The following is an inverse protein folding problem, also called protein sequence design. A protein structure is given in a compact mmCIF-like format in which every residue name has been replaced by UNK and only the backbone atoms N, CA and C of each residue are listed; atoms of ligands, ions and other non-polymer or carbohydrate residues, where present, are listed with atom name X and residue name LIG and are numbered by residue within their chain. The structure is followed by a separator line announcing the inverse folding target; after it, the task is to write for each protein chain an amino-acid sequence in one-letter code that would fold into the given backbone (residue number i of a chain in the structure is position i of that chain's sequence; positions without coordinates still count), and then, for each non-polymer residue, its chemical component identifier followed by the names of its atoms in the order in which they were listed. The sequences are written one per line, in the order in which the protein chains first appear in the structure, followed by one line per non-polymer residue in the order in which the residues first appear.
data_IF_675138461302
#
_entry.id   IF_675138461302
#
_cell.length_a   1.000
_cell.length_b   1.000
_cell.length_c   1.000
_cell.angle_alpha   90.00
_cell.angle_beta   90.00
_cell.angle_gamma   90.00
#
_symmetry.space_group_name_H-M   'P 1'
#
loop_
_entity.id
_entity.type
_entity.pdbx_description
1 polymer ?
#
# COMPACT_ATOMS: atom_id res chain seq x y z
N UNK A 1 30.11 -3.15 7.02
CA UNK A 1 29.38 -2.03 6.95
C UNK A 1 28.78 -2.32 5.74
N UNK A 2 27.46 -2.49 5.83
CA UNK A 2 26.26 -2.79 4.51
C UNK A 2 26.78 -1.14 3.80
N UNK A 3 26.99 -1.38 1.89
CA UNK A 3 27.28 -0.32 1.19
C UNK A 3 25.96 0.34 1.46
N UNK A 4 26.07 1.50 1.23
CA UNK A 4 24.74 2.87 0.59
C UNK A 4 24.00 2.61 0.13
N UNK A 5 22.53 2.43 -0.10
CA UNK A 5 21.78 1.75 -1.56
C UNK A 5 22.00 3.19 -2.74
N UNK A 6 22.07 3.02 -3.62
CA UNK A 6 22.41 3.32 -4.73
C UNK A 6 21.34 4.66 -4.55
N UNK A 7 20.82 5.36 -5.43
CA UNK A 7 20.21 6.61 -5.70
C UNK A 7 18.74 5.85 -6.02
N UNK A 8 18.89 5.11 -7.80
CA UNK A 8 18.18 4.22 -7.99
C UNK A 8 17.53 2.95 -7.43
N UNK A 9 18.18 2.63 -6.23
CA UNK A 9 17.71 1.17 -4.81
C UNK A 9 16.50 2.11 -3.97
N UNK A 10 16.87 3.50 -3.87
CA UNK A 10 16.46 4.69 -2.92
C UNK A 10 15.08 4.63 -3.71
N UNK A 11 14.97 4.95 -4.70
CA UNK A 11 13.66 5.49 -6.23
C UNK A 11 12.73 4.17 -6.05
N UNK A 12 13.26 2.99 -6.10
CA UNK A 12 12.84 1.91 -6.22
C UNK A 12 11.97 1.31 -4.91
N UNK A 13 12.59 1.75 -4.37
CA UNK A 13 11.87 1.51 -2.37
C UNK A 13 11.08 2.23 -2.28
N UNK A 14 10.84 3.58 -2.60
CA UNK A 14 9.64 4.50 -2.52
C UNK A 14 8.94 4.39 -3.54
N UNK A 15 9.01 4.24 -4.76
CA UNK A 15 7.91 3.29 -5.62
C UNK A 15 7.28 1.91 -5.02
N UNK A 16 7.31 0.95 -4.33
CA UNK A 16 7.42 0.18 -4.28
C UNK A 16 6.59 0.44 -2.76
N UNK A 17 6.53 1.56 -1.77
CA UNK A 17 6.00 2.07 -0.67
C UNK A 17 4.83 2.60 -1.01
N UNK A 18 5.35 3.42 -1.73
CA UNK A 18 3.79 3.76 -2.82
C UNK A 18 2.73 3.35 -3.00
N UNK A 19 3.21 1.83 -4.21
CA UNK A 19 2.06 0.82 -4.50
C UNK A 19 1.45 0.52 -3.38
N UNK A 20 2.31 0.00 -2.39
CA UNK A 20 1.89 -0.71 -1.03
C UNK A 20 0.64 0.21 -0.63
N UNK A 21 0.72 1.79 0.03
CA UNK A 21 0.11 2.73 0.23
C UNK A 21 -1.45 2.72 -1.00
N UNK A 22 -0.97 2.53 -1.65
CA UNK A 22 -2.43 2.76 -2.92
C UNK A 22 -2.84 1.61 -2.34
N UNK A 23 -2.74 0.35 -2.17
CA UNK A 23 -3.31 -1.16 -2.01
C UNK A 23 -3.92 -1.03 -0.76
N UNK A 24 -3.48 -0.60 0.60
CA UNK A 24 -4.04 -0.14 1.64
C UNK A 24 -5.00 0.68 1.49
N UNK A 25 -5.00 1.87 0.66
CA UNK A 25 -5.84 3.13 0.73
C UNK A 25 -6.87 2.39 -0.37
N UNK A 26 -7.15 1.14 -1.22
CA UNK A 26 -8.07 0.49 -2.22
C UNK A 26 -8.46 -0.52 -0.94
N UNK A 27 -7.95 -0.73 -0.35
CA UNK A 27 -8.68 -1.68 0.86
C UNK A 27 -9.89 -0.94 1.91
N UNK A 28 -9.07 0.10 2.41
CA UNK A 28 -9.91 1.02 3.22
C UNK A 28 -11.41 1.36 2.76
N UNK A 29 -11.17 1.66 0.78
CA UNK A 29 -12.78 1.62 0.28
C UNK A 29 -13.05 0.79 -0.07
N UNK A 30 -13.16 -0.70 0.43
CA UNK A 30 -13.58 -1.73 0.49
C UNK A 30 -15.33 -1.98 1.05
N UNK A 31 -14.84 -1.29 2.26
CA UNK A 31 -15.94 -1.66 3.09
C UNK A 31 -16.88 -1.01 2.71
N UNK A 32 -16.97 0.27 2.51
CA UNK A 32 -17.82 1.37 2.01
C UNK A 32 -18.47 0.89 0.57
N UNK A 33 -17.78 0.26 -0.35
CA UNK A 33 -18.04 -0.23 -1.79
C UNK A 33 -19.08 -1.82 -1.01
N UNK A 34 -18.83 -2.37 -0.42
CA UNK A 34 -19.65 -3.77 -0.05
C UNK A 34 -20.91 -3.15 0.42
N UNK A 35 -21.08 -2.21 1.22
CA UNK A 35 -22.11 -1.62 1.82
C UNK A 35 -23.33 -0.97 1.05
N UNK A 36 -22.68 0.38 0.13
CA UNK A 36 -23.04 0.75 -1.18
C UNK A 36 -24.42 0.23 -1.96
N UNK A 37 -24.21 -0.91 -2.37
CA UNK A 37 -25.28 -1.44 -2.94
C UNK A 37 -26.45 -1.80 -2.24
N UNK A 38 -26.50 -1.98 -0.93
CA UNK A 38 -26.92 -2.22 0.28
C UNK A 38 -27.76 -0.73 0.65
N UNK A 39 -27.31 0.22 0.85
CA UNK A 39 -27.82 1.64 0.96
C UNK A 39 -28.66 2.78 0.42
N UNK A 40 -28.48 1.87 -1.62
CA UNK A 40 -29.23 3.14 -2.57
C UNK A 40 -30.37 2.40 -2.36
N UNK A 41 -31.40 3.37 -2.41
CA UNK A 41 -33.01 3.43 -2.59
C UNK A 41 -33.47 2.70 -3.95
N UNK A 42 -32.81 2.37 -4.76
CA UNK A 42 -33.41 1.97 -5.93
C UNK A 42 -32.90 0.66 -6.25
N UNK A 43 -31.91 0.10 -5.82
CA UNK A 43 -31.30 -1.10 -6.07
C UNK A 43 -32.26 -2.47 -6.28
N UNK A 44 -32.72 -3.08 -6.85
CA UNK A 44 -33.72 -4.22 -6.86
C UNK A 44 -32.69 -5.54 -6.51
N UNK A 45 -33.18 -6.49 -5.27
CA UNK A 45 -32.49 -6.99 -4.38
C UNK A 45 -31.62 -8.04 -5.30
N UNK A 46 -31.50 -8.63 -6.21
CA UNK A 46 -30.43 -9.49 -7.30
C UNK A 46 -29.59 -8.43 -7.53
N UNK A 47 -29.67 -7.39 -8.14
CA UNK A 47 -29.09 -6.43 -8.28
C UNK A 47 -27.76 -6.08 -7.01
N UNK A 48 -28.35 -5.46 -6.09
CA UNK A 48 -27.58 -5.51 -4.95
C UNK A 48 -26.76 -6.71 -4.36
N UNK A 49 -27.18 -7.95 -4.33
CA UNK A 49 -26.35 -8.99 -3.83
C UNK A 49 -25.36 -9.65 -4.82
N UNK A 50 -25.73 -9.14 -6.02
CA UNK A 50 -24.48 -9.31 -7.23
C UNK A 50 -23.65 -7.98 -6.91
N UNK A 51 -24.16 -6.52 -6.83
CA UNK A 51 -22.68 -6.16 -6.44
C UNK A 51 -22.06 -6.20 -4.98
N UNK A 52 -22.98 -6.84 -4.00
CA UNK A 52 -22.07 -6.97 -2.69
C UNK A 52 -21.18 -8.19 -3.07
N UNK A 53 -21.32 -9.14 -3.99
CA UNK A 53 -20.94 -10.58 -4.42
C UNK A 53 -19.56 -10.13 -4.94
N UNK A 54 -19.61 -9.30 -5.81
CA UNK A 54 -18.53 -8.45 -6.77
C UNK A 54 -17.25 -7.94 -5.71
N UNK A 55 -17.87 -6.96 -4.63
CA UNK A 55 -17.03 -6.51 -3.60
C UNK A 55 -16.43 -7.36 -2.99
N UNK A 56 -16.69 -8.51 -2.48
CA UNK A 56 -16.60 -8.75 -1.27
C UNK A 56 -15.46 -10.13 -2.04
N UNK A 57 -15.83 -10.66 -3.00
CA UNK A 57 -14.04 -11.16 -3.85
C UNK A 57 -13.61 -9.80 -4.37
N UNK A 58 -13.39 -8.86 -4.71
CA UNK A 58 -12.62 -7.71 -5.17
C UNK A 58 -11.73 -7.55 -3.31
N UNK A 59 -12.29 -7.61 -2.25
CA UNK A 59 -11.79 -7.34 -1.12
C UNK A 59 -10.85 -8.82 -0.96
N UNK A 60 -11.17 -9.93 -0.86
CA UNK A 60 -10.37 -11.53 -0.72
C UNK A 60 -9.49 -11.24 -1.28
N UNK A 61 -9.44 -10.93 -3.07
CA UNK A 61 -8.14 -10.46 -3.55
C UNK A 61 -7.29 -9.81 -3.42
N UNK A 62 -7.76 -8.36 -3.14
CA UNK A 62 -6.78 -7.19 -2.69
C UNK A 62 -6.34 -7.66 -1.37
N UNK A 63 -6.97 -8.35 0.08
CA UNK A 63 -5.96 -8.57 0.87
C UNK A 63 -5.08 -9.87 0.41
N UNK A 64 -5.18 -10.59 -0.57
CA UNK A 64 -4.38 -11.66 -0.60
C UNK A 64 -3.24 -11.09 -1.73
N UNK A 65 -3.10 -10.07 -2.22
CA UNK A 65 -2.52 -9.98 -3.53
C UNK A 65 -1.48 -8.47 -2.57
N UNK A 66 -2.02 -7.68 -1.55
CA UNK A 66 -1.65 -6.96 -0.72
C UNK A 66 -0.48 -8.22 0.58
N UNK A 67 -0.75 -9.43 1.05
CA UNK A 67 0.10 -10.02 1.97
C UNK A 67 0.87 -10.72 0.94
N UNK A 68 0.65 -11.00 -0.26
CA UNK A 68 1.93 -11.80 -1.22
C UNK A 68 2.73 -10.58 -1.09
N UNK A 69 2.83 -9.37 -1.79
CA UNK A 69 3.83 -8.36 -1.96
C UNK A 69 4.42 -7.82 -0.08
N UNK A 70 3.73 -7.85 1.14
CA UNK A 70 4.43 -7.44 2.32
C UNK A 70 5.15 -8.90 2.47
N UNK A 71 4.71 -9.87 2.00
CA UNK A 71 5.42 -11.08 2.43
C UNK A 71 7.10 -11.49 1.55
N UNK A 72 6.89 -10.54 0.15
CA UNK A 72 8.25 -10.33 -0.06
C UNK A 72 9.39 -10.18 0.34
N UNK A 73 10.36 -10.98 0.00
CA UNK A 73 11.70 -10.71 -0.18
C UNK A 73 12.14 -9.11 0.29
N UNK A 74 11.80 -8.36 -0.47
CA UNK A 74 12.26 -7.08 -1.16
C UNK A 74 11.59 -6.50 -0.46
N UNK A 75 10.44 -6.56 -0.12
CA UNK A 75 9.55 -5.91 1.38
C UNK A 75 9.92 -6.02 2.60
N UNK A 76 10.33 -6.57 2.72
CA UNK A 76 10.87 -7.17 4.35
C UNK A 76 12.64 -7.01 4.44
N UNK A 77 12.88 -7.17 3.21
CA UNK A 77 14.47 -6.66 3.58
C UNK A 77 14.59 -4.89 3.81
N UNK A 78 13.64 -4.35 3.06
CA UNK A 78 13.63 -2.93 3.17
C UNK A 78 12.87 -2.12 4.25
N UNK A 79 11.81 -3.18 4.84
CA UNK A 79 11.42 -2.47 6.16
C UNK A 79 12.30 -2.67 7.04
N UNK A 80 12.94 -3.99 7.50
CA UNK A 80 14.18 -4.15 7.78
C UNK A 80 15.39 -3.16 7.86
N UNK A 81 16.03 -3.30 6.59
CA UNK A 81 16.86 -1.77 6.31
C UNK A 81 16.18 -0.32 6.91
N UNK A 82 15.29 -0.03 6.94
CA UNK A 82 14.32 1.66 7.35
C UNK A 82 14.34 1.35 8.60
N UNK A 83 14.15 -0.13 9.32
CA UNK A 83 14.40 0.59 11.11
C UNK A 83 15.52 0.51 11.63
N UNK A 84 16.40 -0.40 11.07
CA UNK A 84 17.89 0.02 11.14
C UNK A 84 18.74 1.19 10.96
N UNK A 85 18.40 1.83 9.93
CA UNK A 85 18.79 2.80 9.33
C UNK A 85 17.90 3.95 10.81
N UNK A 86 16.57 3.94 10.98
CA UNK A 86 16.27 5.19 12.01
C UNK A 86 16.84 4.71 13.22
N UNK A 87 16.85 3.06 13.56
CA UNK A 87 17.71 3.14 14.81
C UNK A 87 18.79 3.36 15.23
N UNK A 88 19.86 3.57 13.59
CA UNK A 88 20.84 3.94 13.54
C UNK A 88 21.03 5.82 13.74
N UNK A 89 20.19 6.67 12.49
CA UNK A 89 20.19 7.97 13.23
C UNK A 89 18.19 7.86 13.21
N UNK A 90 17.59 8.60 14.40
CA UNK A 90 16.75 9.06 14.44
C UNK A 90 16.15 10.20 14.37
N UNK A 91 17.26 11.20 13.56
CA UNK A 91 16.91 12.61 13.10
C UNK A 91 16.45 12.27 11.63
N UNK A 92 15.05 11.88 11.37
CA UNK A 92 14.94 12.10 9.76
C UNK A 92 14.46 13.82 9.25
N UNK A 93 15.68 14.66 9.97
CA UNK A 93 15.87 15.84 9.29
C UNK A 93 16.38 16.14 7.98
N UNK A 94 17.22 15.31 7.99
CA UNK A 94 18.12 15.55 6.63
C UNK A 94 17.14 14.97 5.53
N UNK A 95 16.51 14.15 5.49
CA UNK A 95 15.85 13.13 4.09
C UNK A 95 14.32 14.70 4.20
N UNK A 96 13.52 15.16 4.74
CA UNK A 96 12.80 16.46 4.71
C UNK A 96 13.84 17.26 3.48
N UNK A 97 14.76 18.02 3.65
CA UNK A 97 15.61 18.41 2.71
C UNK A 97 16.21 18.51 1.39
N UNK A 98 15.76 16.96 1.42
CA UNK A 98 15.90 16.65 -0.16
C UNK A 98 14.67 17.44 -0.67
N UNK A 99 15.36 18.70 -1.29
CA UNK A 99 13.92 19.16 -2.72
C UNK A 99 14.45 18.36 -3.68
N UNK A 100 12.70 17.96 -4.34
CA UNK A 100 12.97 17.75 -5.37
C UNK A 100 13.94 18.25 -6.30
N UNK A 101 15.59 18.07 -6.55
CA UNK A 101 16.22 18.47 -7.62
C UNK A 101 15.39 18.49 -9.59
N UNK A 102 14.81 19.24 -9.84
CA UNK A 102 14.77 20.35 -10.13
C UNK A 102 16.10 20.15 -11.67
N UNK A 103 15.44 20.04 -12.89
CA UNK A 103 15.95 20.23 -13.96
C UNK A 103 14.51 20.83 -14.43
#
# INVERSE_FOLDING_TARGET
MEEPWTEAQYEAALAQLEALTDKLTALRTTIPNMISPLTRPATIKPAAFAGLKKAAIGAVTGVQDLRREWESDGMQDMLKRTKESYEKDPNLKPAAEVQPGGG
#
